data_IF_602164251033
#
_entry.id   IF_602164251033
#
_cell.length_a   1.000
_cell.length_b   1.000
_cell.length_c   1.000
_cell.angle_alpha   90.00
_cell.angle_beta   90.00
_cell.angle_gamma   90.00
#
_symmetry.space_group_name_H-M   'P 1'
#
loop_
_entity.id
_entity.type
_entity.pdbx_description
1 polymer ?
#
# COMPACT_ATOMS: atom_id res chain seq x y z
N UNK A 1 5.63 8.53 -7.29
CA UNK A 1 3.75 8.00 -7.30
C UNK A 1 3.63 6.73 -6.51
N UNK A 2 4.55 6.03 -6.53
CA UNK A 2 3.61 4.87 -4.92
C UNK A 2 3.54 4.72 -3.80
N UNK A 3 5.01 5.52 -3.35
CA UNK A 3 4.91 6.39 -1.93
C UNK A 3 3.60 7.51 -1.50
N UNK A 4 3.01 8.11 -2.55
CA UNK A 4 2.04 8.60 -2.63
C UNK A 4 0.66 8.11 -2.74
N UNK A 5 0.69 7.00 -3.29
CA UNK A 5 -0.31 6.15 -3.62
C UNK A 5 -0.51 5.54 -2.19
N UNK A 6 0.15 5.26 -1.42
CA UNK A 6 0.32 4.11 0.30
C UNK A 6 0.10 5.46 0.87
N UNK A 7 0.36 6.90 0.68
CA UNK A 7 0.06 7.95 1.61
C UNK A 7 -1.45 8.48 1.58
N UNK A 8 -2.16 8.28 0.00
CA UNK A 8 -3.06 8.16 0.34
C UNK A 8 -4.37 6.71 0.89
N UNK A 9 -3.96 6.27 0.68
CA UNK A 9 -4.38 5.12 0.95
C UNK A 9 -4.46 4.87 2.23
N UNK A 10 -3.09 5.35 3.18
CA UNK A 10 -3.22 5.44 4.93
C UNK A 10 -4.45 6.54 5.21
N UNK A 11 -4.66 7.79 4.41
CA UNK A 11 -4.99 8.74 5.37
C UNK A 11 -6.56 8.10 4.61
N UNK A 12 -7.20 7.50 3.83
CA UNK A 12 -8.46 6.47 3.82
C UNK A 12 -8.20 5.32 5.12
N UNK A 13 -7.27 5.48 5.78
CA UNK A 13 -7.57 3.97 6.37
C UNK A 13 -7.72 3.06 5.74
N UNK A 14 -6.99 2.68 4.71
CA UNK A 14 -7.35 1.31 3.96
C UNK A 14 -6.23 0.14 4.06
N UNK A 15 -6.33 -1.02 3.90
CA UNK A 15 -5.56 -2.09 4.80
C UNK A 15 -4.28 -2.18 3.69
N UNK A 16 -2.93 -2.55 4.42
CA UNK A 16 -1.88 -2.61 3.04
C UNK A 16 -2.82 -2.87 2.06
N UNK A 17 -2.71 -4.36 1.71
CA UNK A 17 -3.14 -4.89 0.51
C UNK A 17 -3.72 -3.98 -1.00
N UNK A 18 -4.76 -3.33 0.13
CA UNK A 18 -5.29 -2.49 -0.87
C UNK A 18 -4.73 -1.30 -1.60
N UNK A 19 -3.50 -0.70 -0.27
CA UNK A 19 -2.55 0.04 -1.14
C UNK A 19 -1.59 -0.41 -2.00
N UNK A 20 -1.23 -1.71 -2.22
CA UNK A 20 -0.30 -2.58 -3.57
C UNK A 20 -1.29 -2.71 -3.94
N UNK A 21 -2.86 -3.16 -4.27
CA UNK A 21 -3.44 -3.52 -5.41
C UNK A 21 -4.11 -1.87 -6.13
N UNK A 22 -3.79 -0.82 -5.47
CA UNK A 22 -4.17 0.53 -6.18
C UNK A 22 -2.83 0.42 -6.47
N UNK A 23 -1.20 0.78 -6.37
CA UNK A 23 -0.41 0.45 -7.38
C UNK A 23 -0.17 0.10 -8.54
N UNK A 24 -1.01 -1.41 -7.93
CA UNK A 24 -1.05 -2.23 -9.57
C UNK A 24 -1.68 -1.57 -10.51
N UNK A 25 -3.17 -1.24 -9.79
CA UNK A 25 -4.44 -1.00 -10.69
C UNK A 25 -4.06 0.10 -11.43
N UNK A 26 -3.22 1.54 -10.76
CA UNK A 26 -2.59 2.61 -11.15
C UNK A 26 -1.29 2.19 -12.53
N UNK A 27 -0.51 1.25 -12.41
CA UNK A 27 0.56 0.84 -13.29
C UNK A 27 0.05 0.85 -14.60
N UNK A 28 -1.04 -0.48 -14.00
CA UNK A 28 -1.97 -1.36 -15.30
C UNK A 28 -2.26 -0.19 -16.04
N UNK A 29 -2.99 0.81 -15.19
CA UNK A 29 -4.08 2.26 -16.34
C UNK A 29 -3.28 2.91 -17.05
N UNK A 30 -1.92 3.46 -16.40
CA UNK A 30 -1.24 4.19 -17.38
C UNK A 30 -0.87 3.05 -18.43
N UNK A 31 -0.27 2.21 -18.69
CA UNK A 31 0.17 1.49 -19.53
C UNK A 31 -1.33 1.47 -20.81
N UNK A 32 -1.93 1.82 -20.61
CA UNK A 32 -3.34 1.41 -21.58
C UNK A 32 -2.96 2.48 -22.57
N UNK A 33 -2.51 2.09 -23.66
CA UNK A 33 -2.92 3.20 -24.64
C UNK A 33 -3.70 4.06 -25.38
N UNK A 34 -5.26 3.51 -25.12
CA UNK A 34 -6.45 4.46 -25.27
C UNK A 34 -7.12 5.38 -23.71
N UNK A 35 -5.71 5.19 -23.33
CA UNK A 35 -6.36 6.07 -22.04
C UNK A 35 -6.47 8.23 -22.22
N UNK A 36 -7.63 8.19 -22.18
CA UNK A 36 -8.08 9.57 -21.55
C UNK A 36 -8.40 10.18 -20.91
N UNK A 37 -8.19 9.64 -19.39
CA UNK A 37 -8.64 10.06 -18.32
C UNK A 37 -6.85 10.78 -17.62
N UNK A 38 -8.07 11.74 -16.98
CA UNK A 38 -6.38 13.05 -16.36
C UNK A 38 -6.57 11.69 -14.84
N UNK A 39 -4.69 12.00 -14.64
CA UNK A 39 -3.74 11.60 -13.57
C UNK A 39 -4.87 11.31 -12.06
N UNK A 40 -5.93 12.39 -11.82
CA UNK A 40 -6.15 12.23 -10.55
C UNK A 40 -7.95 11.63 -10.85
N UNK A 41 -7.88 11.26 -11.86
CA UNK A 41 -9.37 9.96 -12.02
C UNK A 41 -8.85 8.35 -12.42
N UNK A 42 -7.73 8.54 -12.86
CA UNK A 42 -6.95 7.13 -12.94
C UNK A 42 -6.54 6.45 -11.36
N UNK A 43 -6.31 7.81 -10.61
CA UNK A 43 -5.62 7.27 -9.08
C UNK A 43 -6.72 6.78 -8.39
N UNK A 44 -7.85 8.05 -8.24
CA UNK A 44 -9.52 7.81 -7.90
C UNK A 44 -9.81 6.68 -8.03
N UNK A 45 -9.84 6.20 -9.38
CA UNK A 45 -10.42 4.72 -9.83
C UNK A 45 -9.69 3.49 -9.27
N UNK A 46 -8.46 3.77 -9.79
CA UNK A 46 -7.06 2.90 -9.03
C UNK A 46 -7.30 2.50 -7.79
N UNK A 47 -8.04 2.91 -6.44
CA UNK A 47 -7.97 3.15 -4.96
C UNK A 47 -9.44 2.33 -5.31
N UNK A 48 -10.50 2.71 -5.46
CA UNK A 48 -12.06 2.59 -5.71
C UNK A 48 -12.17 1.08 -6.34
N UNK A 49 -11.42 0.87 -7.27
CA UNK A 49 -11.81 -1.12 -7.89
C UNK A 49 -10.73 -1.61 -6.63
N UNK A 50 -9.54 -0.99 -5.62
CA UNK A 50 -8.72 -2.10 -4.96
C UNK A 50 -9.88 -2.13 -3.68
N UNK A 51 -10.64 -1.04 -3.31
CA UNK A 51 -11.61 -0.89 -2.00
C UNK A 51 -13.00 -1.79 -2.46
N UNK A 52 -13.36 -2.05 -3.15
CA UNK A 52 -14.22 -2.90 -3.80
C UNK A 52 -14.06 -4.11 -3.86
N UNK A 53 -12.44 -4.24 -4.24
CA UNK A 53 -12.34 -5.83 -4.59
C UNK A 53 -11.68 -6.79 -3.15
N UNK A 54 -11.38 -5.51 -1.76
CA UNK A 54 -10.95 -6.13 -0.78
C UNK A 54 -12.12 -5.97 0.04
N UNK A 55 -13.16 -5.81 -0.19
CA UNK A 55 -14.19 -5.43 0.27
C UNK A 55 -14.45 -4.19 1.82
N UNK A 56 -13.53 -3.53 1.52
CA UNK A 56 -13.57 -2.53 2.33
C UNK A 56 -14.55 -1.18 2.59
N UNK A 57 -15.00 -0.83 3.29
CA UNK A 57 -16.18 0.21 3.84
C UNK A 57 -15.92 1.91 3.35
N UNK A 58 -15.51 1.88 2.25
CA UNK A 58 -14.79 3.29 1.78
C UNK A 58 -16.01 3.88 1.12
N UNK A 59 -16.40 5.27 1.30
CA UNK A 59 -17.35 6.01 0.67
C UNK A 59 -16.63 6.62 -0.76
N UNK A 60 -17.27 6.12 -1.96
CA UNK A 60 -16.70 7.44 -3.21
C UNK A 60 -16.45 9.00 -2.86
N UNK A 61 -17.13 9.04 -2.02
CA UNK A 61 -17.09 11.04 -1.51
C UNK A 61 -15.48 11.13 -0.97
N UNK A 62 -15.09 10.11 -0.05
CA UNK A 62 -13.98 10.10 0.80
C UNK A 62 -12.66 10.36 -0.05
N UNK A 63 -12.38 9.08 -1.22
CA UNK A 63 -11.71 8.97 -2.02
C UNK A 63 -11.65 9.73 -2.97
N UNK A 64 -12.74 10.59 -2.82
CA UNK A 64 -12.63 12.28 -4.28
C UNK A 64 -12.03 13.21 -3.01
N UNK A 65 -12.63 13.57 -2.08
CA UNK A 65 -12.05 14.11 -1.26
C UNK A 65 -10.53 14.51 -0.72
N UNK A 66 -10.24 13.01 -0.08
CA UNK A 66 -8.81 12.48 0.07
C UNK A 66 -7.63 13.14 -1.36
N UNK A 67 -7.82 12.38 -2.57
CA UNK A 67 -7.02 12.61 -3.44
C UNK A 67 -7.51 14.23 -3.62
N UNK A 68 -8.41 14.95 -4.15
CA UNK A 68 -8.68 16.27 -4.24
C UNK A 68 -7.46 17.24 -3.32
N UNK A 69 -8.09 17.10 -2.29
CA UNK A 69 -7.66 17.86 -1.03
C UNK A 69 -5.83 17.77 -1.13
N UNK A 70 -5.21 16.36 -0.99
CA UNK A 70 -4.09 16.42 -1.31
C UNK A 70 -3.34 16.71 -2.08
N UNK A 71 -3.65 16.95 -3.23
CA UNK A 71 -3.32 17.91 -4.41
C UNK A 71 -3.26 19.87 -4.26
N UNK A 72 -4.00 19.73 -3.09
CA UNK A 72 -3.57 21.05 -2.85
C UNK A 72 -4.92 22.42 -3.99
N UNK A 73 -5.94 21.66 -4.35
CA UNK A 73 -7.01 22.27 -5.58
C UNK A 73 -8.07 23.08 -4.78
N UNK A 74 -8.34 22.83 -3.99
CA UNK A 74 -9.54 23.35 -3.41
C UNK A 74 -9.24 24.18 -2.44
N UNK A 75 -8.10 24.24 -1.44
CA UNK A 75 -7.40 24.89 -0.90
C UNK A 75 -7.24 26.50 -1.20
N UNK A 76 -7.29 26.77 -2.36
CA UNK A 76 -7.01 28.09 -2.99
C UNK A 76 -8.39 28.73 -2.97
N UNK A 77 -9.62 27.93 -3.13
CA UNK A 77 -10.69 28.42 -3.34
C UNK A 77 -11.59 29.40 -2.12
N UNK A 78 -10.91 29.27 -0.61
CA UNK A 78 -11.77 29.63 0.28
C UNK A 78 -10.70 29.86 1.66
N UNK A 79 -10.32 30.88 1.80
CA UNK A 79 -9.31 31.61 2.88
C UNK A 79 -9.76 30.81 4.05
N UNK A 80 -10.92 31.17 4.39
CA UNK A 80 -11.37 31.07 5.58
C UNK A 80 -11.29 29.07 6.01
N UNK A 81 -11.46 28.49 5.05
CA UNK A 81 -11.11 26.98 4.98
C UNK A 81 -10.16 26.56 5.05
N UNK A 82 -8.47 27.70 3.96
CA UNK A 82 -7.55 27.29 4.43
C UNK A 82 -6.97 27.56 6.39
N UNK A 83 -7.75 28.67 6.96
CA UNK A 83 -7.53 29.12 7.87
C UNK A 83 -7.97 28.07 9.52
N UNK A 84 -9.13 27.71 9.27
CA UNK A 84 -9.38 26.25 10.00
C UNK A 84 -8.73 25.37 9.46
N UNK A 85 -8.02 24.83 8.59
CA UNK A 85 -7.42 23.67 8.25
C UNK A 85 -5.84 23.70 8.72
N UNK A 86 -5.40 25.10 8.61
CA UNK A 86 -3.78 25.29 9.37
C UNK A 86 -4.03 25.09 10.51
N UNK A 87 -5.56 25.71 11.44
CA UNK A 87 -5.56 25.11 13.16
C UNK A 87 -5.71 23.70 13.15
N UNK A 88 -6.32 23.22 12.44
CA UNK A 88 -6.64 21.67 12.51
C UNK A 88 -5.23 20.77 12.10
N UNK A 89 -4.02 21.16 11.52
CA UNK A 89 -3.00 20.59 11.13
C UNK A 89 -1.86 20.91 12.64
N UNK A 90 -2.05 21.96 12.94
CA UNK A 90 -0.93 22.04 14.25
C UNK A 90 -1.45 21.78 15.46
N UNK A 91 -2.70 21.30 15.89
CA UNK A 91 -3.65 21.08 16.79
C UNK A 91 -2.58 19.22 17.35
N UNK A 92 -2.24 19.51 18.09
CA UNK A 92 -1.22 18.69 19.11
C UNK A 92 -2.19 17.68 20.02
N UNK A 93 -3.56 17.68 19.98
CA UNK A 93 -4.47 17.04 20.79
C UNK A 93 -4.65 15.60 20.06
N UNK A 94 -4.77 15.92 18.85
CA UNK A 94 -5.54 14.92 17.32
C UNK A 94 -4.24 14.05 16.74
N UNK A 95 -3.85 12.95 16.92
CA UNK A 95 -3.22 12.22 15.45
C UNK A 95 -3.59 12.93 14.38
N UNK A 96 -2.55 11.92 13.59
CA UNK A 96 -2.50 12.70 12.10
C UNK A 96 -3.46 12.12 11.26
N UNK A 97 -4.26 10.39 11.75
CA UNK A 97 -5.25 9.56 11.37
C UNK A 97 -6.71 10.88 11.37
N UNK A 98 -6.94 11.06 12.89
CA UNK A 98 -7.84 11.79 13.56
C UNK A 98 -8.12 13.16 12.63
N UNK A 99 -7.00 14.04 12.57
CA UNK A 99 -7.10 15.28 11.27
C UNK A 99 -7.18 14.75 10.56
N UNK A 100 -7.08 13.75 9.40
CA UNK A 100 -7.25 13.48 8.10
C UNK A 100 -8.74 13.66 8.03
N UNK A 101 -9.53 12.54 8.86
CA UNK A 101 -10.82 12.01 9.46
C UNK A 101 -11.71 13.48 9.18
N UNK A 102 -10.93 14.46 10.13
CA UNK A 102 -11.59 15.42 10.71
C UNK A 102 -12.05 16.48 9.56
N UNK A 103 -10.76 16.67 8.59
CA UNK A 103 -10.71 17.23 7.23
C UNK A 103 -11.31 17.49 5.94
N UNK A 104 -11.29 16.06 6.30
CA UNK A 104 -12.38 15.02 4.90
C UNK A 104 -13.86 15.26 5.04
N UNK A 105 -13.83 15.09 6.69
CA UNK A 105 -15.24 15.48 7.18
C UNK A 105 -16.42 16.45 7.15
N UNK A 106 -15.13 17.54 7.36
CA UNK A 106 -16.27 19.04 7.84
C UNK A 106 -15.35 19.95 6.53
N UNK A 107 -14.15 20.19 6.27
CA UNK A 107 -13.90 21.20 5.20
C UNK A 107 -14.22 21.02 3.66
N UNK A 108 -14.33 19.60 3.20
CA UNK A 108 -14.60 19.45 1.88
C UNK A 108 -16.00 19.09 1.75
N UNK A 109 -16.72 20.22 1.17
CA UNK A 109 -17.85 20.67 0.17
C UNK A 109 -17.47 21.05 -1.09
N UNK A 110 -17.28 20.17 -2.25
CA UNK A 110 -17.41 20.29 -3.47
C UNK A 110 -19.05 20.87 -3.26
N UNK A 111 -18.99 21.49 -4.30
CA UNK A 111 -20.26 22.31 -4.63
C UNK A 111 -21.18 20.39 -5.23
N UNK A 112 -22.56 20.57 -5.10
CA UNK A 112 -22.85 19.37 -5.33
C UNK A 112 -22.75 19.27 -7.20
N UNK A 113 -23.05 19.99 -7.70
CA UNK A 113 -22.67 20.02 -9.13
C UNK A 113 -21.40 19.07 -9.35
N UNK A 114 -20.06 19.97 -9.08
CA UNK A 114 -18.56 19.62 -9.20
C UNK A 114 -18.39 17.83 -8.46
N UNK A 115 -19.39 17.80 -7.62
CA UNK A 115 -19.28 16.18 -7.03
C UNK A 115 -19.94 14.92 -7.81
N UNK A 116 -21.13 15.57 -8.36
CA UNK A 116 -21.68 15.06 -9.54
C UNK A 116 -20.49 14.58 -10.82
N UNK A 117 -20.28 15.60 -11.67
CA UNK A 117 -19.35 15.88 -12.69
C UNK A 117 -18.34 14.37 -12.25
N UNK A 118 -17.61 14.49 -11.30
CA UNK A 118 -15.86 13.69 -10.85
C UNK A 118 -16.35 12.74 -10.61
N UNK A 119 -17.66 12.19 -10.37
CA UNK A 119 -18.75 11.08 -9.38
C UNK A 119 -18.61 10.46 -11.04
N UNK A 120 -19.28 10.95 -11.58
CA UNK A 120 -19.72 10.49 -13.07
C UNK A 120 -18.30 9.84 -13.85
N UNK A 121 -17.17 10.98 -14.19
CA UNK A 121 -16.30 10.47 -14.82
C UNK A 121 -15.22 9.29 -13.63
N UNK A 122 -15.31 9.68 -13.15
CA UNK A 122 -14.78 8.31 -12.19
C UNK A 122 -15.10 6.94 -12.37
N UNK A 123 -16.85 6.59 -12.11
CA UNK A 123 -17.37 5.52 -12.55
C UNK A 123 -17.68 5.39 -14.13
N UNK A 124 -17.12 5.98 -14.83
CA UNK A 124 -17.08 5.96 -16.13
C UNK A 124 -15.45 5.07 -16.53
N UNK A 125 -14.37 6.15 -15.63
CA UNK A 125 -13.12 5.32 -15.98
C UNK A 125 -13.21 4.20 -15.08
N UNK A 126 -13.98 3.78 -13.93
CA UNK A 126 -14.30 2.49 -13.76
C UNK A 126 -14.25 1.24 -14.63
N UNK A 127 -15.16 1.52 -15.39
CA UNK A 127 -16.05 0.29 -16.35
C UNK A 127 -14.99 0.75 -17.73
N UNK A 128 -14.16 1.51 -18.14
CA UNK A 128 -13.10 1.70 -18.92
C UNK A 128 -12.11 0.52 -18.65
N UNK A 129 -11.46 0.58 -17.34
CA UNK A 129 -10.50 -0.11 -16.84
C UNK A 129 -11.07 -1.45 -16.56
N UNK A 130 -12.08 -1.72 -16.09
CA UNK A 130 -12.61 -3.22 -16.05
C UNK A 130 -12.95 -3.68 -17.33
N UNK A 131 -13.35 -3.24 -18.17
CA UNK A 131 -13.08 -3.93 -19.39
C UNK A 131 -11.87 -3.96 -20.26
N UNK A 132 -10.44 -3.25 -19.87
CA UNK A 132 -9.85 -3.44 -20.15
C UNK A 132 -8.50 -4.81 -19.65
N UNK A 133 -9.43 -4.74 -18.26
CA UNK A 133 -9.09 -5.67 -17.49
C UNK A 133 -10.00 -7.21 -17.81
N UNK A 134 -10.59 -7.54 -18.78
CA UNK A 134 -11.53 -8.22 -19.42
C UNK A 134 -12.01 -8.66 -17.63
N UNK A 135 -12.68 -8.03 -16.72
CA UNK A 135 -13.23 -8.16 -15.61
C UNK A 135 -12.56 -9.24 -14.82
N UNK A 136 -11.51 -9.36 -15.05
CA UNK A 136 -10.51 -10.38 -14.47
C UNK A 136 -9.26 -10.11 -13.60
N UNK A 137 -9.07 -9.11 -12.70
CA UNK A 137 -8.59 -8.65 -12.18
C UNK A 137 -7.55 -9.59 -10.93
N UNK A 138 -8.13 -10.62 -10.53
CA UNK A 138 -7.39 -11.60 -9.86
C UNK A 138 -6.31 -12.28 -10.16
N UNK A 139 -6.45 -12.82 -11.62
CA UNK A 139 -5.44 -13.84 -12.73
C UNK A 139 -4.45 -12.74 -12.66
N UNK A 140 -5.00 -11.51 -13.45
CA UNK A 140 -3.86 -10.22 -14.00
C UNK A 140 -3.03 -9.93 -12.62
N UNK A 141 -3.58 -9.95 -11.40
CA UNK A 141 -2.96 -9.20 -10.09
C UNK A 141 -1.89 -9.92 -9.57
N UNK A 142 -0.99 -10.31 -10.48
CA UNK A 142 0.40 -11.30 -9.31
C UNK A 142 1.03 -11.00 -7.77
N UNK A 143 0.56 -8.69 -8.11
CA UNK A 143 1.40 -8.53 -6.99
C UNK A 143 0.32 -8.77 -5.59
N UNK A 144 -0.68 -8.74 -5.72
CA UNK A 144 -2.20 -8.93 -4.68
C UNK A 144 -1.40 -10.53 -4.10
N UNK A 145 -1.28 -11.31 -5.28
CA UNK A 145 -1.51 -12.89 -4.69
C UNK A 145 0.08 -13.34 -3.74
N UNK A 146 0.93 -12.68 -4.12
CA UNK A 146 2.13 -12.37 -3.69
C UNK A 146 2.61 -11.97 -2.29
N UNK A 147 1.95 -10.80 -2.42
CA UNK A 147 1.88 -9.88 -1.30
C UNK A 147 0.92 -10.53 0.38
N UNK A 148 -0.48 -11.16 -0.58
CA UNK A 148 -0.82 -12.05 0.43
C UNK A 148 -0.13 -13.33 1.21
N UNK A 149 0.85 -14.08 0.23
CA UNK A 149 1.76 -14.99 1.02
C UNK A 149 2.92 -14.58 1.55
N UNK A 150 3.25 -13.73 1.33
CA UNK A 150 4.21 -12.57 2.34
C UNK A 150 3.32 -12.59 3.61
N UNK A 151 2.06 -12.16 3.60
CA UNK A 151 1.60 -11.40 4.61
C UNK A 151 1.45 -12.03 5.60
N UNK A 152 0.95 -13.39 5.45
CA UNK A 152 0.17 -15.00 5.82
C UNK A 152 1.39 -15.77 5.98
N UNK A 153 2.95 -15.62 5.31
CA UNK A 153 3.89 -16.32 5.71
C UNK A 153 4.79 -15.65 7.26
N UNK A 154 4.70 -14.04 7.02
CA UNK A 154 5.27 -13.28 8.21
C UNK A 154 4.14 -13.60 9.49
N UNK A 155 2.71 -13.56 9.33
CA UNK A 155 1.96 -14.18 10.39
C UNK A 155 2.13 -15.52 11.08
N UNK A 156 2.44 -16.79 10.80
CA UNK A 156 2.70 -17.80 10.97
C UNK A 156 3.97 -17.82 11.48
N UNK A 157 5.54 -16.99 11.22
CA UNK A 157 6.52 -17.06 11.57
C UNK A 157 6.68 -16.09 12.89
N UNK A 158 6.09 -14.86 12.80
CA UNK A 158 6.20 -13.85 13.66
C UNK A 158 5.19 -13.93 14.64
N UNK A 159 4.73 -13.60 16.16
CA UNK A 159 4.01 -13.70 17.05
C UNK A 159 3.84 -12.56 17.64
N UNK A 160 4.47 -11.77 17.02
CA UNK A 160 4.47 -10.27 17.64
C UNK A 160 3.95 -9.26 16.23
N UNK A 161 2.41 -9.09 16.42
CA UNK A 161 2.11 -8.02 15.56
C UNK A 161 3.30 -7.04 15.12
N UNK A 162 3.81 -6.40 15.97
CA UNK A 162 4.85 -5.29 15.27
C UNK A 162 5.55 -5.71 14.46
N UNK A 163 6.51 -7.31 14.91
CA UNK A 163 7.12 -7.85 13.66
C UNK A 163 6.73 -7.89 12.13
N UNK A 164 5.37 -7.77 11.87
CA UNK A 164 5.02 -8.65 11.01
C UNK A 164 4.11 -6.95 10.45
N UNK A 165 4.04 -5.67 11.04
CA UNK A 165 4.30 -4.67 10.79
C UNK A 165 5.28 -4.32 10.25
N UNK A 166 6.33 -4.10 10.97
CA UNK A 166 7.46 -3.89 10.14
C UNK A 166 8.16 -4.78 9.08
N UNK A 167 7.99 -6.23 9.05
CA UNK A 167 7.95 -6.97 7.42
C UNK A 167 7.38 -6.27 6.47
N UNK A 168 5.75 -5.62 6.88
CA UNK A 168 5.53 -5.11 5.36
C UNK A 168 6.41 -3.76 5.40
N UNK A 169 6.13 -2.90 6.51
CA UNK A 169 7.21 -1.53 6.27
C UNK A 169 8.26 -1.94 5.10
N UNK A 170 8.81 -2.93 5.97
CA UNK A 170 10.35 -3.32 4.85
C UNK A 170 10.11 -3.27 3.66
N UNK A 171 9.18 -4.37 2.98
CA UNK A 171 8.32 -4.98 2.37
C UNK A 171 8.03 -3.42 1.31
N UNK A 172 7.14 -2.36 1.40
CA UNK A 172 6.61 -0.98 1.01
C UNK A 172 7.88 -0.55 0.46
N UNK A 173 8.75 -0.13 1.49
CA UNK A 173 10.14 0.22 1.37
C UNK A 173 10.66 -0.59 -0.31
N UNK A 174 11.28 -1.38 0.01
CA UNK A 174 11.93 -1.93 -1.07
C UNK A 174 11.30 -2.27 -2.69
N UNK A 175 9.86 -2.47 -2.18
CA UNK A 175 8.82 -2.54 -3.73
C UNK A 175 8.82 -1.07 -4.30
N UNK A 176 8.94 0.28 -4.04
CA UNK A 176 9.50 1.27 -4.22
C UNK A 176 10.72 1.44 -5.08
N UNK A 177 11.26 0.28 -5.45
CA UNK A 177 12.41 -0.19 -5.96
C UNK A 177 11.63 -1.01 -7.24
N UNK A 178 11.94 -0.34 -8.97
CA UNK A 178 11.28 -1.36 -10.00
C UNK A 178 12.05 -2.85 -10.00
N UNK A 179 13.63 -2.75 -10.07
CA UNK A 179 13.92 -4.07 -10.18
C UNK A 179 13.65 -5.33 -9.01
N UNK A 180 13.46 -4.23 -8.08
CA UNK A 180 13.25 -5.22 -6.66
C UNK A 180 11.85 -5.83 -6.72
N UNK A 181 10.68 -5.30 -7.17
CA UNK A 181 9.54 -5.41 -7.70
C UNK A 181 9.47 -6.42 -8.81
N UNK A 182 10.26 -6.40 -9.66
CA UNK A 182 10.34 -7.62 -10.66
C UNK A 182 11.21 -8.96 -10.17
N UNK A 183 12.04 -8.95 -9.20
CA UNK A 183 12.38 -10.11 -9.06
C UNK A 183 11.18 -10.28 -8.07
N UNK A 184 10.69 -9.45 -7.15
CA UNK A 184 9.86 -9.78 -6.09
C UNK A 184 8.61 -10.72 -7.17
N UNK A 185 8.38 -10.30 -7.93
CA UNK A 185 6.71 -11.09 -8.76
C UNK A 185 7.26 -11.93 -9.42
N UNK A 186 8.64 -11.92 -10.51
CA UNK A 186 9.06 -12.92 -11.04
C UNK A 186 9.19 -14.11 -10.85
N UNK A 187 9.13 -15.01 -9.56
CA UNK A 187 10.10 -16.11 -8.85
C UNK A 187 10.08 -16.42 -7.66
N UNK A 188 10.44 -15.13 -7.21
CA UNK A 188 11.25 -15.35 -5.90
C UNK A 188 10.68 -14.58 -4.26
N UNK A 189 9.38 -14.77 -4.90
CA UNK A 189 8.34 -14.72 -3.30
C UNK A 189 8.59 -14.74 -2.43
N UNK A 190 9.01 -16.53 -2.24
CA UNK A 190 9.48 -17.62 -0.70
C UNK A 190 10.85 -16.57 -0.42
N UNK A 191 11.81 -16.38 -1.74
CA UNK A 191 13.21 -16.01 -0.97
C UNK A 191 13.02 -14.71 -0.68
N UNK A 192 12.62 -14.12 -1.32
CA UNK A 192 12.31 -12.68 -0.25
C UNK A 192 11.70 -12.55 1.10
N UNK A 193 10.54 -13.33 0.95
CA UNK A 193 9.68 -13.31 2.46
C UNK A 193 10.59 -14.28 3.59
N UNK A 194 11.64 -15.10 3.34
CA UNK A 194 12.90 -15.33 4.06
C UNK A 194 13.76 -15.13 4.16
N UNK A 195 13.92 -13.80 3.44
CA UNK A 195 14.93 -12.67 3.39
C UNK A 195 14.61 -11.67 3.95
N UNK A 196 13.24 -11.20 3.84
CA UNK A 196 13.05 -9.68 4.84
C UNK A 196 13.02 -10.62 6.61
N UNK A 197 12.15 -11.88 6.78
CA UNK A 197 12.15 -12.71 8.03
C UNK A 197 14.05 -12.70 8.56
N UNK A 198 14.68 -12.96 7.88
CA UNK A 198 15.89 -12.92 8.23
C UNK A 198 16.71 -11.84 8.68
N UNK A 199 16.61 -10.38 8.28
CA UNK A 199 16.90 -9.42 8.13
C UNK A 199 16.11 -8.93 9.69
N UNK A 200 14.67 -9.30 9.71
CA UNK A 200 14.27 -8.57 11.09
C UNK A 200 14.88 -9.28 12.19
N UNK A 201 14.98 -10.58 12.08
CA UNK A 201 15.48 -11.58 13.73
C UNK A 201 16.83 -11.11 13.65
N UNK A 202 17.53 -10.84 12.94
CA UNK A 202 18.57 -10.28 12.95
C UNK A 202 18.80 -8.90 13.58
N UNK A 203 18.07 -7.82 13.26
CA UNK A 203 17.63 -6.60 14.32
C UNK A 203 17.30 -7.03 15.37
N UNK A 204 16.36 -7.66 15.74
CA UNK A 204 16.17 -8.26 16.81
C UNK A 204 17.13 -9.20 17.85
N UNK A 205 18.16 -10.04 17.07
CA UNK A 205 19.05 -10.41 17.97
C UNK A 205 19.60 -9.18 18.58
N UNK A 206 20.41 -8.13 17.41
CA UNK A 206 21.13 -7.20 18.19
C UNK A 206 20.71 -6.30 18.82
N UNK A 207 19.29 -6.14 18.97
CA UNK A 207 18.56 -5.21 19.88
C UNK A 207 18.23 -5.53 21.15
N UNK A 208 18.13 -6.51 21.10
CA UNK A 208 16.89 -7.28 22.11
C UNK A 208 18.06 -8.33 23.21
N UNK A 209 18.89 -9.05 22.40
CA UNK A 209 19.91 -10.27 22.60
C UNK A 209 18.96 -11.42 22.08
N UNK A 210 19.70 -13.11 22.79
CA UNK A 210 19.14 -14.06 22.73
C UNK A 210 18.11 -14.23 23.62
N UNK A 211 17.05 -13.69 23.64
CA UNK A 211 15.92 -14.01 24.51
C UNK A 211 15.25 -15.30 23.95
N UNK A 212 14.36 -16.05 24.81
CA UNK A 212 13.22 -17.38 24.38
C UNK A 212 12.34 -17.17 23.13
N UNK A 213 11.71 -15.99 22.54
CA UNK A 213 10.91 -15.35 21.43
C UNK A 213 11.82 -15.44 20.64
N UNK A 214 13.39 -14.72 20.69
CA UNK A 214 14.11 -15.11 19.49
C UNK A 214 14.64 -15.81 18.70
N UNK A 215 14.88 -17.11 19.79
CA UNK A 215 15.07 -18.29 19.54
C UNK A 215 14.01 -19.18 19.04
N UNK A 216 12.93 -18.70 19.25
CA UNK A 216 11.66 -19.18 18.61
C UNK A 216 11.13 -18.96 17.19
N UNK A 217 11.64 -17.37 17.31
CA UNK A 217 11.41 -17.05 15.77
C UNK A 217 12.49 -18.43 15.07
N UNK A 218 14.14 -17.64 15.11
CA UNK A 218 15.01 -18.25 14.83
C UNK A 218 14.86 -20.14 14.51
N UNK A 219 13.99 -20.79 15.39
CA UNK A 219 13.34 -21.77 14.86
C UNK A 219 12.24 -21.80 13.58
N UNK A 220 11.48 -20.90 13.88
CA UNK A 220 9.79 -21.06 13.07
C UNK A 220 10.54 -20.67 11.91
N UNK A 221 11.37 -20.08 11.28
CA UNK A 221 11.79 -19.28 10.14
C UNK A 221 12.69 -20.72 9.60
N UNK A 222 13.41 -21.32 10.32
CA UNK A 222 14.30 -22.55 10.09
C UNK A 222 12.81 -23.66 9.62
N UNK A 223 11.61 -24.12 10.23
CA UNK A 223 10.93 -24.89 9.61
C UNK A 223 10.28 -24.49 8.56
N UNK A 224 9.85 -23.05 8.21
CA UNK A 224 9.64 -22.76 7.25
C UNK A 224 10.38 -22.68 6.21
N UNK A 225 11.34 -22.82 6.14
CA UNK A 225 12.74 -23.32 5.14
C UNK A 225 12.68 -24.35 4.80
N UNK A 226 12.42 -25.51 5.42
CA UNK A 226 12.40 -27.00 5.12
C UNK A 226 11.78 -27.44 3.97
N UNK A 227 10.58 -27.02 3.97
CA UNK A 227 9.78 -27.83 2.58
C UNK A 227 10.04 -26.71 1.27
N UNK A 228 10.69 -25.76 1.85
CA UNK A 228 10.95 -24.50 0.51
C UNK A 228 12.21 -25.21 -0.61
N UNK A 229 12.67 -26.11 -0.06
CA UNK A 229 13.97 -26.27 -0.59
C UNK A 229 14.79 -25.66 -1.12
N UNK A 230 15.18 -24.45 -0.15
CA UNK A 230 15.92 -23.27 -0.49
C UNK A 230 17.05 -23.27 -0.84
N UNK A 231 17.81 -23.08 -2.21
CA UNK A 231 18.98 -22.73 -2.45
C UNK A 231 19.87 -21.45 -1.77
N UNK A 232 21.07 -21.44 -1.00
CA UNK A 232 21.77 -21.16 0.03
C UNK A 232 22.05 -19.76 -0.67
N UNK A 233 22.77 -19.70 -1.73
CA UNK A 233 23.27 -18.87 -2.54
C UNK A 233 22.26 -18.02 -3.35
N UNK A 234 21.16 -18.07 -3.65
CA UNK A 234 20.30 -17.40 -3.95
C UNK A 234 19.32 -16.30 -2.83
N UNK A 235 19.44 -17.26 -1.92
CA UNK A 235 19.00 -16.72 -0.53
C UNK A 235 19.90 -15.39 -0.18
N UNK A 236 21.12 -15.43 -0.26
CA UNK A 236 22.27 -14.69 0.34
C UNK A 236 22.54 -13.61 -0.59
N UNK A 237 22.17 -13.86 -2.06
CA UNK A 237 22.20 -12.74 -2.67
C UNK A 237 20.98 -12.12 -2.53
N UNK A 238 19.73 -12.33 -2.28
CA UNK A 238 17.95 -11.75 -2.38
C UNK A 238 18.38 -11.08 -0.94
N UNK A 239 19.36 -11.43 0.48
CA UNK A 239 19.59 -10.75 1.59
C UNK A 239 20.22 -9.56 1.64
N UNK A 240 21.53 -10.14 0.63
CA UNK A 240 22.54 -8.52 0.09
C UNK A 240 21.28 -7.53 -0.78
N UNK A 241 21.10 -7.90 -1.54
CA UNK A 241 19.94 -6.90 -2.35
C UNK A 241 19.16 -5.86 -1.17
N UNK A 242 18.36 -7.32 -0.02
CA UNK A 242 17.43 -6.26 0.68
C UNK A 242 18.17 -5.00 1.54
N UNK A 243 19.51 -6.06 1.95
CA UNK A 243 19.63 -4.54 2.69
C UNK A 243 20.70 -3.56 2.04
N UNK A 244 21.23 -4.09 0.91
CA UNK A 244 21.49 -2.76 0.06
C UNK A 244 20.69 -1.75 0.04
N UNK A 245 19.30 -2.01 -0.21
CA UNK A 245 18.59 -0.91 -0.53
C UNK A 245 17.60 -0.14 1.40
N UNK A 246 18.20 -1.09 1.96
CA UNK A 246 17.42 -0.59 3.54
C UNK A 246 18.26 0.83 4.15
N UNK A 247 19.60 0.62 3.70
CA UNK A 247 20.94 1.39 4.13
C UNK A 247 20.57 3.16 2.81
#
# INVERSE_FOLDING_TARGET
MKAYIIGLCEKLNLKKISSFDSIYLYETYKEIKENQYKEDTILMTAILISVKYNEELTRVRDIINVVLFDKKRVLNEDENKKKKYNSLLYDKTLNDNEKTQIIVKTMYSLSINNYNIIKSELLDSEMFLLKNLNYNFKSENKSSYAISIFIQSCERVFFNKEMVKLSIEILFKLYESEDIKIIFLNQNIIYFTIGIMMVINSIELTLNGKNKENQLISKNIKEFKKPQKIIKERLEKIIKLILNHLN
#
